data_IF_291607258609
#
_entry.id   IF_291607258609
#
_cell.length_a   1.000
_cell.length_b   1.000
_cell.length_c   1.000
_cell.angle_alpha   90.00
_cell.angle_beta   90.00
_cell.angle_gamma   90.00
#
_symmetry.space_group_name_H-M   'P 1'
#
loop_
_entity.id
_entity.type
_entity.pdbx_description
1 polymer ?
#
# COMPACT_ATOMS: atom_id res chain seq x y z
N UNK A 1 24.68 4.10 -2.29
CA UNK A 1 24.53 5.48 -2.96
C UNK A 1 23.35 4.69 -4.30
N UNK A 2 24.04 3.61 -4.90
CA UNK A 2 23.52 2.91 -6.24
C UNK A 2 21.67 2.98 -6.10
N UNK A 3 21.12 2.80 -4.87
CA UNK A 3 19.91 2.71 -4.96
C UNK A 3 19.08 3.95 -4.86
N UNK A 4 19.88 5.03 -4.63
CA UNK A 4 19.61 6.63 -5.28
C UNK A 4 19.81 6.79 -6.15
N UNK A 5 21.10 6.59 -6.76
CA UNK A 5 20.79 6.86 -8.31
C UNK A 5 20.17 6.43 -9.48
N UNK A 6 19.65 4.79 -9.28
CA UNK A 6 18.41 3.92 -9.70
C UNK A 6 17.34 5.01 -9.86
N UNK A 7 16.91 5.18 -8.59
CA UNK A 7 15.63 6.08 -7.99
C UNK A 7 15.29 7.18 -9.14
N UNK A 8 16.60 8.18 -8.95
CA UNK A 8 17.17 9.63 -10.30
C UNK A 8 16.27 9.33 -11.30
N UNK A 9 17.33 7.54 -11.52
CA UNK A 9 17.42 7.34 -13.07
C UNK A 9 15.30 8.22 -13.10
N UNK A 10 15.04 6.76 -12.36
CA UNK A 10 13.45 6.41 -12.72
C UNK A 10 12.82 7.63 -12.73
N UNK A 11 12.91 8.74 -11.20
CA UNK A 11 12.15 10.49 -11.29
C UNK A 11 12.37 11.31 -12.64
N UNK A 12 13.41 10.91 -13.46
CA UNK A 12 13.82 11.80 -14.90
C UNK A 12 12.76 11.28 -15.76
N UNK A 13 11.97 9.74 -15.72
CA UNK A 13 11.43 9.21 -16.57
C UNK A 13 9.88 9.92 -16.17
N UNK A 14 9.86 9.45 -14.60
CA UNK A 14 8.40 10.09 -14.02
C UNK A 14 7.93 11.61 -14.46
N UNK A 15 9.59 12.52 -14.35
CA UNK A 15 9.00 13.93 -15.02
C UNK A 15 7.92 13.87 -16.09
N UNK A 16 8.51 13.11 -17.23
CA UNK A 16 7.53 13.16 -18.80
C UNK A 16 6.15 12.95 -18.29
N UNK A 17 5.55 12.25 -17.23
CA UNK A 17 4.25 12.02 -17.44
C UNK A 17 3.75 12.62 -15.93
N UNK A 18 4.02 13.22 -15.51
CA UNK A 18 3.79 13.53 -14.25
C UNK A 18 3.49 15.79 -14.45
N UNK A 19 3.93 16.12 -15.63
CA UNK A 19 4.31 17.48 -16.27
C UNK A 19 2.61 17.74 -16.30
N UNK A 20 1.15 17.27 -16.99
CA UNK A 20 0.29 17.86 -17.25
C UNK A 20 -0.24 17.94 -16.24
N UNK A 21 -0.14 17.37 -14.91
CA UNK A 21 -0.89 17.12 -13.72
C UNK A 21 -0.28 17.87 -12.78
N UNK A 22 0.63 18.72 -13.06
CA UNK A 22 1.47 19.44 -11.48
C UNK A 22 1.14 21.06 -12.35
N UNK A 23 1.89 21.82 -11.11
CA UNK A 23 1.71 22.77 -11.95
C UNK A 23 3.69 23.82 -11.66
N UNK A 24 4.09 24.53 -12.60
CA UNK A 24 5.44 24.62 -12.90
C UNK A 24 6.48 24.62 -11.56
N UNK A 25 6.04 25.28 -10.72
CA UNK A 25 6.76 25.18 -9.27
C UNK A 25 6.72 23.87 -8.42
N UNK A 26 5.86 22.81 -8.71
CA UNK A 26 6.16 21.75 -8.02
C UNK A 26 6.47 20.55 -9.31
N UNK A 27 7.01 21.24 -10.69
CA UNK A 27 7.57 20.59 -11.79
C UNK A 27 9.07 20.76 -11.28
N UNK A 28 9.54 21.57 -10.74
CA UNK A 28 10.97 22.37 -10.56
C UNK A 28 11.47 21.59 -9.43
N UNK A 29 10.39 21.52 -8.22
CA UNK A 29 10.40 20.32 -6.84
C UNK A 29 11.19 18.90 -7.58
N UNK A 30 10.02 18.30 -8.71
CA UNK A 30 10.67 17.09 -9.03
C UNK A 30 11.69 17.40 -9.80
N UNK A 31 11.85 17.71 -10.83
CA UNK A 31 12.95 17.91 -11.48
C UNK A 31 14.53 17.77 -10.57
N UNK A 32 14.01 18.74 -9.43
CA UNK A 32 15.59 18.92 -8.32
C UNK A 32 15.72 17.73 -7.59
N UNK A 33 14.61 17.18 -7.56
CA UNK A 33 14.35 15.91 -6.28
C UNK A 33 15.44 14.75 -6.55
N UNK A 34 16.46 14.61 -5.70
CA UNK A 34 17.23 13.41 -5.12
C UNK A 34 18.54 14.24 -6.58
N UNK A 35 18.78 15.64 -6.42
CA UNK A 35 20.35 16.12 -6.66
C UNK A 35 21.21 16.67 -5.66
N UNK A 36 20.56 16.36 -4.30
CA UNK A 36 21.64 17.07 -3.31
C UNK A 36 21.51 16.13 -1.96
N UNK A 37 22.29 15.62 -1.48
CA UNK A 37 22.47 14.43 -1.23
C UNK A 37 23.54 14.79 0.13
N UNK A 38 23.20 14.84 1.37
CA UNK A 38 24.25 14.70 2.64
C UNK A 38 23.96 13.58 4.02
N UNK A 39 25.24 12.98 3.89
CA UNK A 39 25.33 12.09 4.48
C UNK A 39 25.78 11.93 5.64
N UNK A 40 25.74 11.68 7.12
CA UNK A 40 26.51 11.72 8.52
C UNK A 40 26.84 10.30 8.38
N UNK A 41 28.15 10.10 8.57
CA UNK A 41 28.61 8.40 8.58
C UNK A 41 29.87 8.64 9.98
N UNK A 42 29.96 7.22 10.47
CA UNK A 42 30.68 6.85 11.55
C UNK A 42 32.29 7.47 10.89
N UNK A 43 33.55 7.41 11.82
CA UNK A 43 34.68 7.70 11.32
C UNK A 43 35.07 6.84 10.50
N UNK A 44 34.34 5.63 10.29
CA UNK A 44 34.97 4.12 9.62
C UNK A 44 34.31 4.12 8.01
N UNK A 45 33.25 5.05 7.55
CA UNK A 45 32.64 4.80 6.66
C UNK A 45 31.90 3.98 6.41
N UNK A 46 31.65 3.16 7.19
CA UNK A 46 30.63 1.93 7.59
C UNK A 46 29.28 1.87 7.73
N UNK A 47 28.93 2.92 8.34
CA UNK A 47 27.60 3.25 8.87
C UNK A 47 27.28 4.89 7.88
N UNK A 48 26.68 4.70 6.69
CA UNK A 48 26.39 5.63 6.78
C UNK A 48 24.63 6.22 6.53
N UNK A 49 24.30 7.26 6.77
CA UNK A 49 22.66 7.92 7.07
C UNK A 49 22.89 9.21 6.56
N UNK A 50 21.62 9.24 5.94
CA UNK A 50 20.97 10.26 5.02
C UNK A 50 20.70 11.51 5.70
N UNK A 51 21.24 12.48 6.10
CA UNK A 51 21.11 13.56 6.66
C UNK A 51 19.88 15.00 6.33
N UNK A 52 20.49 15.22 5.08
CA UNK A 52 19.38 16.18 4.36
C UNK A 52 19.69 15.79 2.86
N UNK A 53 18.50 16.15 1.83
CA UNK A 53 18.12 15.67 0.40
C UNK A 53 17.20 16.53 0.12
N UNK A 54 16.97 17.16 -0.75
CA UNK A 54 15.79 18.04 -1.52
C UNK A 54 15.06 17.05 -2.12
N UNK A 55 13.62 16.81 -1.35
CA UNK A 55 12.73 15.59 -2.01
C UNK A 55 11.44 16.67 -2.27
N UNK A 56 11.29 16.32 -3.51
CA UNK A 56 9.60 16.63 -3.61
C UNK A 56 8.53 16.35 -3.12
N UNK A 57 8.59 15.52 -2.31
CA UNK A 57 7.36 14.64 -1.50
C UNK A 57 6.67 14.70 -2.16
N UNK A 58 6.30 14.54 -3.77
CA UNK A 58 5.09 13.96 -4.50
C UNK A 58 4.95 12.46 -4.20
N UNK A 59 3.73 11.71 -4.15
CA UNK A 59 3.79 10.49 -3.74
C UNK A 59 3.90 9.41 -5.40
N UNK A 60 3.87 10.02 -6.55
CA UNK A 60 4.29 8.86 -7.57
C UNK A 60 5.97 9.33 -7.57
N UNK A 61 6.47 10.30 -7.54
CA UNK A 61 8.02 10.13 -7.63
C UNK A 61 8.89 9.00 -7.00
N UNK A 62 9.44 8.00 -7.73
CA UNK A 62 9.58 7.06 -6.98
C UNK A 62 11.16 6.92 -6.02
N UNK A 63 11.79 8.14 -6.06
CA UNK A 63 12.87 8.20 -4.70
C UNK A 63 11.79 8.64 -3.50
N UNK A 64 10.70 9.61 -3.69
CA UNK A 64 9.87 9.88 -2.54
C UNK A 64 9.28 8.68 -1.92
N UNK A 65 8.00 7.92 -3.08
CA UNK A 65 7.84 6.82 -2.44
C UNK A 65 7.96 5.71 -2.05
N UNK A 66 10.17 5.52 -2.12
CA UNK A 66 10.70 4.26 -1.51
C UNK A 66 11.15 4.57 -0.11
N UNK A 67 11.53 5.90 -0.52
CA UNK A 67 11.82 6.14 1.25
C UNK A 67 10.58 6.58 2.47
N UNK A 68 9.49 6.90 1.46
CA UNK A 68 8.45 7.23 2.61
C UNK A 68 7.83 5.56 2.91
N UNK A 69 8.03 4.57 2.23
CA UNK A 69 7.63 3.23 2.18
C UNK A 69 8.90 2.62 3.05
N UNK A 70 9.64 3.02 2.76
CA UNK A 70 10.95 2.69 4.31
C UNK A 70 10.49 3.02 5.82
N UNK A 71 10.11 4.48 5.56
CA UNK A 71 9.69 5.03 6.95
C UNK A 71 8.59 4.34 7.41
N UNK A 72 7.45 3.71 6.61
CA UNK A 72 6.18 3.28 7.03
C UNK A 72 6.65 2.05 7.43
N UNK A 73 6.92 0.90 6.84
CA UNK A 73 7.74 -0.06 7.46
C UNK A 73 8.32 -0.11 8.52
N UNK A 74 9.21 0.48 9.09
CA UNK A 74 9.48 0.90 10.55
C UNK A 74 8.43 1.54 11.16
N UNK A 75 7.54 1.73 11.08
CA UNK A 75 6.79 2.95 11.93
C UNK A 75 5.33 1.52 12.51
N UNK A 76 5.48 0.83 11.62
CA UNK A 76 4.17 -0.25 11.37
C UNK A 76 5.25 -1.23 11.95
N UNK A 77 6.23 -1.63 12.40
CA UNK A 77 7.17 -2.82 12.64
C UNK A 77 7.21 -2.30 14.75
N UNK A 78 7.56 -1.16 14.51
CA UNK A 78 7.60 -0.45 15.92
C UNK A 78 5.86 -0.79 16.54
N UNK A 79 4.98 -0.19 16.24
CA UNK A 79 3.27 0.09 16.48
C UNK A 79 3.45 -1.57 16.82
N UNK A 80 3.34 -2.61 15.39
CA UNK A 80 3.28 -4.26 15.77
C UNK A 80 4.17 -4.45 17.60
N UNK A 81 5.14 -4.03 17.54
CA UNK A 81 5.80 -4.42 18.99
C UNK A 81 4.91 -4.16 19.52
N UNK A 82 4.81 -2.51 19.80
CA UNK A 82 4.19 -2.57 21.24
C UNK A 82 2.81 -2.80 21.35
N UNK A 83 1.94 -3.22 20.02
CA UNK A 83 0.62 -3.63 20.54
C UNK A 83 0.90 -4.96 21.24
N UNK A 84 1.99 -6.05 20.52
CA UNK A 84 2.44 -7.15 21.03
C UNK A 84 2.35 -7.34 21.95
N UNK A 85 3.26 -6.40 23.00
CA UNK A 85 3.66 -6.46 23.98
C UNK A 85 2.74 -5.95 25.15
N UNK A 86 2.22 -4.82 24.69
CA UNK A 86 1.24 -3.92 25.74
C UNK A 86 0.21 -4.70 25.81
N UNK A 87 -0.20 -4.76 24.46
CA UNK A 87 -1.93 -5.37 24.46
C UNK A 87 -1.93 -6.91 24.35
N UNK A 88 -1.12 -7.36 24.06
CA UNK A 88 -0.86 -9.01 23.72
C UNK A 88 -1.16 -9.36 22.65
N UNK A 89 -1.73 -9.17 21.46
CA UNK A 89 -2.17 -9.19 20.68
C UNK A 89 -1.03 -9.60 19.59
N UNK A 90 -2.13 -10.99 18.61
CA UNK A 90 -1.77 -11.28 17.39
C UNK A 90 -1.97 -10.25 16.13
N UNK A 91 -1.37 -10.57 15.12
CA UNK A 91 -1.55 -10.07 13.75
C UNK A 91 -2.18 -11.07 12.79
N UNK A 92 -2.76 -11.07 11.98
CA UNK A 92 -2.66 -11.48 10.25
C UNK A 92 -3.09 -10.84 9.63
N UNK A 93 -2.40 -11.38 8.06
CA UNK A 93 -2.15 -10.15 7.08
C UNK A 93 -3.49 -11.05 5.90
N UNK A 94 -4.87 -10.01 5.44
CA UNK A 94 -5.61 -10.51 4.60
C UNK A 94 -5.40 -9.96 3.79
N UNK A 95 -5.61 -10.41 2.17
CA UNK A 95 -5.51 -9.96 0.98
C UNK A 95 -6.88 -9.92 0.17
N UNK A 96 -7.62 -8.84 -0.36
CA UNK A 96 -8.87 -9.04 -1.29
C UNK A 96 -8.64 -8.22 -2.08
N UNK A 97 -9.21 -9.17 -3.44
CA UNK A 97 -8.69 -8.95 -4.46
C UNK A 97 -10.42 -9.23 -5.37
N UNK A 98 -10.45 -8.55 -6.32
CA UNK A 98 -11.76 -8.51 -7.17
C UNK A 98 -11.54 -9.14 -8.16
N UNK A 99 -11.98 -8.78 -9.36
CA UNK A 99 -11.84 -9.35 -10.94
C UNK A 99 -11.29 -8.04 -11.52
N UNK A 100 -10.31 -8.01 -12.35
CA UNK A 100 -9.46 -7.17 -13.28
C UNK A 100 -10.03 -6.17 -13.47
N UNK A 101 -10.12 -4.66 -13.71
CA UNK A 101 -10.88 -3.74 -14.15
C UNK A 101 -10.37 -3.12 -15.36
N UNK A 102 -10.91 -2.20 -16.32
CA UNK A 102 -10.30 -1.66 -17.28
C UNK A 102 -9.55 -0.14 -17.02
N UNK A 103 -8.68 1.00 -17.24
CA UNK A 103 -8.76 2.19 -16.80
C UNK A 103 -10.04 3.08 -16.82
N UNK A 104 -11.32 2.86 -17.38
CA UNK A 104 -12.43 3.80 -17.51
C UNK A 104 -13.35 3.27 -16.12
N UNK A 105 -13.31 1.59 -15.80
CA UNK A 105 -13.51 1.50 -14.54
C UNK A 105 -12.67 1.39 -13.40
N UNK A 106 -11.31 1.50 -13.07
CA UNK A 106 -10.71 1.61 -12.42
C UNK A 106 -11.47 2.55 -10.61
N UNK A 107 -11.28 3.63 -11.38
CA UNK A 107 -11.99 4.79 -10.45
C UNK A 107 -13.30 4.76 -9.71
N UNK A 108 -14.14 3.85 -10.50
CA UNK A 108 -15.27 3.49 -9.54
C UNK A 108 -15.52 2.07 -9.21
N UNK A 109 -14.64 1.32 -9.52
CA UNK A 109 -13.81 -0.16 -8.88
C UNK A 109 -13.29 0.17 -7.50
N UNK A 110 -12.11 1.59 -7.14
CA UNK A 110 -12.19 1.68 -5.92
C UNK A 110 -12.99 2.24 -5.50
N UNK A 111 -14.12 2.73 -5.45
CA UNK A 111 -14.76 3.46 -4.37
C UNK A 111 -15.82 2.61 -4.16
N UNK A 112 -16.35 1.42 -4.80
CA UNK A 112 -17.09 0.33 -4.49
C UNK A 112 -16.04 -0.46 -3.70
N UNK A 113 -15.24 -0.94 -3.62
CA UNK A 113 -13.70 -1.48 -2.96
C UNK A 113 -14.27 -1.10 -1.25
N UNK A 114 -13.89 0.63 -1.19
CA UNK A 114 -13.75 1.30 -0.28
C UNK A 114 -15.39 0.99 0.61
N UNK A 115 -16.19 1.07 -0.10
CA UNK A 115 -17.70 0.63 0.34
C UNK A 115 -18.06 -0.83 0.75
N UNK A 116 -17.50 -1.47 -0.02
CA UNK A 116 -17.28 -2.71 0.34
C UNK A 116 -17.00 -3.47 1.50
N UNK A 117 -14.81 -2.79 1.68
CA UNK A 117 -14.47 -3.14 3.33
C UNK A 117 -14.89 -2.35 4.28
N UNK A 118 -15.77 -1.38 3.87
CA UNK A 118 -16.59 -0.65 5.52
C UNK A 118 -17.85 -1.64 5.58
N UNK A 119 -18.54 -2.35 4.85
CA UNK A 119 -19.27 -2.60 5.16
C UNK A 119 -18.87 -4.30 5.50
N UNK A 120 -18.00 -5.14 5.26
CA UNK A 120 -17.64 -5.79 5.83
C UNK A 120 -16.63 -6.18 7.08
N UNK A 121 -16.55 -4.84 7.65
CA UNK A 121 -15.90 -4.43 8.91
C UNK A 121 -16.67 -4.06 10.11
N UNK A 122 -18.02 -4.04 9.53
CA UNK A 122 -19.30 -3.78 9.99
C UNK A 122 -19.70 -5.01 10.31
N UNK A 123 -19.73 -6.06 9.98
CA UNK A 123 -20.41 -7.49 10.20
C UNK A 123 -19.92 -8.11 11.63
N UNK A 124 -20.90 -8.56 12.15
CA UNK A 124 -20.35 -9.19 13.57
C UNK A 124 -19.59 -10.03 14.00
N UNK A 125 -19.21 -11.17 12.79
CA UNK A 125 -18.27 -11.94 13.02
C UNK A 125 -16.96 -10.95 13.39
N UNK A 126 -17.05 -10.27 11.85
CA UNK A 126 -15.58 -9.32 11.48
C UNK A 126 -15.06 -8.56 13.18
N UNK A 127 -15.96 -7.77 13.49
CA UNK A 127 -16.20 -6.97 14.87
C UNK A 127 -15.67 -7.46 16.35
N UNK A 128 -16.47 -8.88 16.28
CA UNK A 128 -15.96 -9.75 17.22
C UNK A 128 -14.44 -10.63 16.91
N UNK A 129 -13.79 -10.79 15.96
CA UNK A 129 -12.55 -11.29 15.62
C UNK A 129 -11.67 -10.49 15.76
N UNK A 130 -11.90 -9.03 15.64
CA UNK A 130 -10.55 -8.01 15.29
C UNK A 130 -11.09 -6.73 16.34
N UNK A 131 -9.43 -6.67 16.55
CA UNK A 131 -9.50 -5.23 17.34
C UNK A 131 -8.93 -4.04 16.89
N UNK A 132 -8.52 -3.67 15.42
CA UNK A 132 -7.99 -2.69 14.71
C UNK A 132 -7.71 -3.32 13.61
N UNK A 133 -7.25 -2.29 12.74
CA UNK A 133 -6.71 -3.18 11.24
C UNK A 133 -5.56 -1.92 10.54
N UNK A 134 -5.11 -1.73 9.90
CA UNK A 134 -4.12 -0.71 8.82
C UNK A 134 -4.42 -1.90 7.26
N UNK A 135 -4.95 -0.89 6.35
CA UNK A 135 -5.44 -1.42 5.44
C UNK A 135 -4.74 -0.28 4.31
N UNK A 136 -4.48 -1.17 3.01
CA UNK A 136 -3.41 0.07 2.10
C UNK A 136 -4.23 -1.11 0.46
N UNK A 137 -4.69 -0.32 -0.11
CA UNK A 137 -4.90 -0.41 -1.47
C UNK A 137 -3.38 -0.24 -2.58
N UNK A 138 -3.17 -1.38 -3.34
CA UNK A 138 -2.18 -1.75 -4.34
C UNK A 138 -3.22 -1.89 -5.62
N UNK A 139 -2.70 -1.44 -6.65
CA UNK A 139 -3.23 -1.59 -7.70
C UNK A 139 -1.93 -2.00 -8.58
N UNK A 140 -1.80 -2.86 -9.19
CA UNK A 140 -0.81 -3.46 -10.39
C UNK A 140 -1.75 -3.35 -11.81
N UNK A 141 -1.20 -3.35 -12.57
CA UNK A 141 -1.11 -3.48 -14.50
C UNK A 141 -0.83 -4.04 -15.02
N UNK A 142 -1.47 -5.20 -15.87
CA UNK A 142 -0.78 -5.91 -16.80
C UNK A 142 -1.21 -5.71 -18.01
N UNK A 143 0.41 -5.76 -18.44
CA UNK A 143 0.47 -4.78 -19.76
C UNK A 143 0.35 -5.90 -21.16
N UNK A 144 -0.17 -6.76 -21.41
CA UNK A 144 -0.46 -8.08 -21.85
C UNK A 144 -2.20 -7.93 -22.17
N UNK A 145 -2.89 -7.71 -21.23
CA UNK A 145 -4.26 -7.59 -21.36
C UNK A 145 -4.75 -6.21 -21.01
N UNK A 146 -3.65 -5.41 -21.01
CA UNK A 146 -4.50 -3.63 -20.54
C UNK A 146 -5.62 -3.42 -19.26
N UNK A 147 -5.02 -4.42 -18.39
CA UNK A 147 -6.25 -4.30 -17.57
C UNK A 147 -5.05 -3.98 -15.96
N UNK A 148 -5.94 -3.57 -15.21
CA UNK A 148 -5.98 -3.25 -13.63
C UNK A 148 -6.39 -4.39 -12.73
N UNK A 149 -5.38 -4.49 -11.30
CA UNK A 149 -5.92 -5.50 -10.11
C UNK A 149 -5.68 -4.45 -9.44
N UNK A 150 -6.66 -4.10 -9.03
CA UNK A 150 -6.91 -3.22 -7.33
C UNK A 150 -7.20 -4.71 -6.40
N UNK A 151 -6.14 -4.48 -5.53
CA UNK A 151 -6.17 -5.26 -4.15
C UNK A 151 -5.93 -4.42 -2.88
N UNK A 152 -6.76 -4.82 -1.69
CA UNK A 152 -6.36 -4.48 -0.01
C UNK A 152 -5.46 -5.43 0.14
N UNK A 153 -4.32 -4.95 0.48
CA UNK A 153 -3.80 -5.48 2.01
C UNK A 153 -4.09 -5.20 3.18
N UNK A 154 -4.50 -6.04 4.19
CA UNK A 154 -4.94 -5.36 5.28
C UNK A 154 -4.17 -6.13 6.72
N UNK A 155 -3.84 -5.76 7.30
CA UNK A 155 -2.97 -6.11 8.80
C UNK A 155 -3.58 -5.86 9.44
N UNK A 156 -4.38 -6.81 10.51
CA UNK A 156 -5.04 -6.87 11.59
C UNK A 156 -4.74 -7.49 12.88
N UNK A 157 -5.27 -6.56 13.70
CA UNK A 157 -4.94 -6.99 15.22
C UNK A 157 -5.95 -7.99 15.66
N UNK A 158 -5.68 -9.02 16.46
CA UNK A 158 -6.62 -10.03 16.78
C UNK A 158 -6.17 -10.49 17.80
N UNK A 159 -7.36 -11.34 18.95
CA UNK A 159 -6.73 -11.65 20.36
C UNK A 159 -6.01 -12.81 20.34
N UNK A 160 -5.14 -13.35 21.25
CA UNK A 160 -4.87 -14.87 20.76
C UNK A 160 -5.92 -16.01 20.88
N UNK A 161 -6.89 -15.70 21.41
CA UNK A 161 -8.20 -16.56 21.25
C UNK A 161 -8.75 -16.33 19.90
N UNK A 162 -8.20 -15.75 19.09
CA UNK A 162 -9.19 -15.81 17.46
C UNK A 162 -8.05 -17.11 16.80
N UNK A 163 -6.91 -17.39 17.04
CA UNK A 163 -6.17 -19.11 16.66
C UNK A 163 -6.47 -20.21 17.38
N UNK A 164 -7.45 -20.18 18.67
CA UNK A 164 -7.92 -21.11 19.60
C UNK A 164 -9.36 -21.33 20.22
N UNK A 165 -10.17 -20.58 19.14
CA UNK A 165 -11.61 -20.30 19.84
C UNK A 165 -12.21 -20.08 18.69
N UNK A 166 -12.92 -21.26 18.35
CA UNK A 166 -13.82 -20.98 16.93
C UNK A 166 -15.12 -20.09 16.79
N UNK A 167 -15.10 -19.88 17.54
CA UNK A 167 -15.95 -18.58 17.65
C UNK A 167 -15.33 -16.92 17.37
N UNK A 168 -14.27 -17.17 17.03
CA UNK A 168 -13.75 -15.84 16.93
C UNK A 168 -12.29 -16.36 15.30
N UNK A 169 -12.52 -17.64 15.28
CA UNK A 169 -11.89 -17.41 13.82
C UNK A 169 -12.40 -17.62 13.09
N UNK A 170 -12.53 -16.71 11.93
CA UNK A 170 -12.32 -16.69 10.73
C UNK A 170 -11.51 -17.51 9.49
N UNK A 171 -11.98 -18.24 9.13
CA UNK A 171 -11.24 -19.44 7.87
C UNK A 171 -11.17 -18.46 6.64
N UNK A 172 -10.15 -18.77 5.55
CA UNK A 172 -10.06 -18.16 4.25
C UNK A 172 -11.52 -18.29 3.73
N UNK A 173 -12.05 -19.47 3.84
CA UNK A 173 -13.36 -19.79 3.46
C UNK A 173 -14.30 -18.93 3.14
N UNK A 174 -14.77 -18.58 4.91
CA UNK A 174 -15.13 -17.52 5.55
C UNK A 174 -15.08 -16.40 5.13
N UNK A 175 -13.82 -15.65 5.11
CA UNK A 175 -13.26 -14.54 4.41
C UNK A 175 -13.69 -14.31 2.86
N UNK A 176 -13.52 -15.21 2.35
CA UNK A 176 -14.05 -14.95 1.15
C UNK A 176 -15.44 -15.17 0.74
N UNK A 177 -16.10 -15.73 1.47
CA UNK A 177 -17.64 -16.14 1.51
C UNK A 177 -18.34 -14.40 1.80
N UNK A 178 -17.61 -13.73 2.93
CA UNK A 178 -17.60 -12.40 3.37
C UNK A 178 -17.51 -11.42 2.28
N UNK A 179 -16.48 -11.56 1.91
CA UNK A 179 -16.17 -10.52 0.58
C UNK A 179 -17.00 -10.65 -0.62
N UNK A 180 -17.26 -11.97 -1.07
CA UNK A 180 -18.52 -12.21 -1.94
C UNK A 180 -19.84 -11.34 -1.60
N UNK A 181 -20.23 -11.43 -0.46
CA UNK A 181 -21.35 -11.35 0.09
C UNK A 181 -21.69 -9.49 0.08
N UNK A 182 -20.58 -8.70 0.76
CA UNK A 182 -20.30 -7.80 0.27
C UNK A 182 -19.88 -6.89 -0.65
N UNK A 183 -19.47 -7.34 -1.73
CA UNK A 183 -19.11 -6.80 -2.82
C UNK A 183 -20.51 -6.88 -3.96
N UNK A 184 -20.89 -8.18 -3.86
CA UNK A 184 -22.06 -8.86 -4.98
C UNK A 184 -21.01 -9.48 -5.91
N UNK A 185 -20.26 -9.66 -5.63
CA UNK A 185 -19.03 -10.44 -7.10
C UNK A 185 -19.12 -11.93 -6.88
N UNK A 186 -19.35 -12.91 -7.39
CA UNK A 186 -19.66 -14.42 -7.19
C UNK A 186 -18.17 -15.16 -7.47
N UNK A 187 -17.79 -14.29 -8.84
CA UNK A 187 -16.82 -14.95 -9.92
C UNK A 187 -15.47 -14.21 -8.73
N UNK A 188 -15.24 -13.72 -7.52
CA UNK A 188 -14.30 -13.67 -6.69
C UNK A 188 -13.67 -15.50 -6.58
N UNK A 189 -12.54 -15.70 -6.93
CA UNK A 189 -11.96 -17.33 -6.70
C UNK A 189 -11.45 -17.08 -5.28
N UNK A 190 -10.74 -16.10 -4.64
CA UNK A 190 -9.58 -16.25 -3.66
C UNK A 190 -9.92 -14.73 -2.75
N UNK A 191 -9.28 -14.94 -1.99
CA UNK A 191 -8.89 -14.32 -0.75
C UNK A 191 -7.62 -15.26 0.07
N UNK A 192 -6.51 -14.12 0.15
CA UNK A 192 -5.71 -14.57 1.43
C UNK A 192 -5.31 -14.17 2.66
N UNK A 193 -5.51 -15.21 3.64
CA UNK A 193 -5.50 -14.59 5.02
C UNK A 193 -4.33 -15.70 5.66
N UNK A 194 -3.33 -14.96 6.50
CA UNK A 194 -2.12 -15.78 6.96
C UNK A 194 -1.64 -15.05 8.11
N UNK A 195 -1.23 -15.95 9.70
CA UNK A 195 -0.62 -15.16 10.38
C UNK A 195 0.44 -14.78 10.21
N UNK A 196 0.76 -13.19 10.99
CA UNK A 196 1.87 -13.01 11.22
C UNK A 196 2.76 -13.81 11.97
N UNK A 197 3.94 -14.20 11.43
CA UNK A 197 5.25 -14.72 12.12
C UNK A 197 6.11 -13.80 12.25
N UNK A 198 6.26 -14.07 13.55
CA UNK A 198 7.95 -13.28 13.82
C UNK A 198 9.23 -13.02 13.01
N UNK A 199 9.57 -12.01 12.97
CA UNK A 199 10.88 -11.87 11.97
C UNK A 199 10.47 -12.23 10.01
N UNK A 200 9.02 -12.11 10.34
CA UNK A 200 8.65 -11.92 8.24
C UNK A 200 8.05 -10.54 8.47
N UNK A 201 8.77 -9.73 7.63
CA UNK A 201 9.00 -8.61 7.36
C UNK A 201 8.04 -8.22 6.04
N UNK A 202 8.48 -9.42 5.08
CA UNK A 202 7.64 -8.80 3.83
C UNK A 202 6.15 -8.71 3.41
N UNK A 203 5.47 -8.95 4.55
CA UNK A 203 4.15 -8.29 5.16
C UNK A 203 3.87 -6.75 5.38
N UNK A 204 5.43 -6.63 5.94
CA UNK A 204 4.88 -5.39 6.32
C UNK A 204 5.91 -4.28 5.15
N UNK A 205 6.72 -4.75 4.61
CA UNK A 205 6.86 -4.52 3.43
C UNK A 205 6.05 -3.79 2.33
N UNK A 206 4.92 -4.91 2.25
CA UNK A 206 3.90 -4.97 1.04
C UNK A 206 3.12 -3.92 1.44
N UNK A 207 2.57 -3.61 2.98
CA UNK A 207 1.79 -2.61 3.82
C UNK A 207 2.21 -1.30 3.53
N UNK A 208 3.57 -1.37 3.40
CA UNK A 208 4.20 -0.13 3.31
C UNK A 208 4.35 0.47 1.72
N UNK A 209 4.58 -0.39 0.96
CA UNK A 209 4.59 -0.39 -0.13
C UNK A 209 4.02 1.04 -0.90
N UNK A 210 4.33 1.97 -1.65
CA UNK A 210 3.28 2.85 -2.25
C UNK A 210 1.90 1.87 -3.20
N UNK A 211 0.83 2.83 -3.38
CA UNK A 211 -0.33 2.22 -4.10
C UNK A 211 -0.26 1.89 -5.83
N UNK A 212 1.36 1.86 -6.24
CA UNK A 212 1.79 0.93 -7.94
C UNK A 212 3.09 1.29 -7.66
N UNK A 213 3.52 -0.09 -7.81
CA UNK A 213 5.01 0.02 -8.47
C UNK A 213 5.34 1.04 -9.30
N UNK A 214 6.51 1.67 -9.37
CA UNK A 214 7.12 2.37 -10.61
C UNK A 214 7.36 1.78 -11.69
N UNK A 215 7.43 0.09 -11.90
CA UNK A 215 6.97 -0.35 -12.65
C UNK A 215 5.76 -0.55 -13.72
N UNK A 216 5.17 -0.39 -12.74
CA UNK A 216 3.71 -0.14 -13.30
C UNK A 216 3.03 0.83 -14.16
N UNK A 217 3.52 1.92 -13.27
CA UNK A 217 2.81 3.02 -13.94
C UNK A 217 3.95 3.93 -14.49
N UNK A 218 4.90 3.90 -15.13
CA UNK A 218 6.04 4.33 -15.72
C UNK A 218 6.11 3.33 -16.81
N UNK A 219 5.33 3.24 -17.65
CA UNK A 219 5.08 2.25 -18.27
C UNK A 219 4.65 3.32 -20.02
N UNK A 220 3.54 4.39 -19.76
CA UNK A 220 2.98 4.74 -20.84
C UNK A 220 1.84 6.21 -20.22
N UNK A 221 1.52 7.09 -21.06
CA UNK A 221 0.68 8.25 -19.94
C UNK A 221 -0.85 7.92 -20.15
N UNK A 222 -0.99 7.13 -20.76
CA UNK A 222 -2.40 6.42 -20.34
C UNK A 222 -2.71 5.67 -19.02
N UNK A 223 -1.56 4.81 -19.18
CA UNK A 223 -1.83 4.12 -17.68
C UNK A 223 -1.03 5.12 -16.79
N UNK A 224 -0.26 5.85 -16.74
CA UNK A 224 0.14 6.75 -15.43
C UNK A 224 -1.18 7.87 -14.95
N UNK A 225 -1.98 8.13 -16.34
CA UNK A 225 -3.54 9.19 -15.91
C UNK A 225 -4.57 8.44 -15.05
N UNK A 226 -4.50 7.39 -15.40
CA UNK A 226 -5.11 5.76 -14.67
C UNK A 226 -4.54 6.05 -13.28
N UNK A 227 -3.72 5.63 -13.39
CA UNK A 227 -3.12 5.27 -11.63
C UNK A 227 -3.01 6.87 -10.72
N UNK A 228 -2.58 7.50 -11.26
CA UNK A 228 -2.87 9.33 -11.08
C UNK A 228 -4.19 9.65 -10.07
N UNK A 229 -5.34 9.14 -11.22
CA UNK A 229 -6.66 9.78 -10.75
C UNK A 229 -6.83 9.07 -9.77
N UNK A 230 -7.08 7.50 -9.71
CA UNK A 230 -6.97 6.47 -9.00
C UNK A 230 -6.53 6.47 -7.70
N UNK A 231 -5.27 6.76 -7.77
CA UNK A 231 -4.70 7.06 -6.36
C UNK A 231 -4.73 8.22 -5.28
N UNK A 232 -5.45 9.61 -5.95
CA UNK A 232 -6.05 10.32 -5.85
C UNK A 232 -7.17 10.62 -4.74
N UNK A 233 -8.01 9.81 -5.40
CA UNK A 233 -9.74 9.13 -4.47
C UNK A 233 -9.05 8.52 -3.37
N UNK A 234 -7.98 7.87 -2.77
CA UNK A 234 -7.88 6.39 -1.90
C UNK A 234 -6.98 7.58 -1.20
N UNK A 235 -6.97 8.80 -1.10
CA UNK A 235 -6.37 9.67 -0.04
C UNK A 235 -6.94 10.77 0.47
N UNK A 236 -8.31 11.44 -0.03
CA UNK A 236 -9.08 11.89 0.22
C UNK A 236 -10.31 11.41 1.38
N UNK A 237 -10.54 9.61 1.03
CA UNK A 237 -11.38 9.54 1.85
C UNK A 237 -10.94 8.87 3.27
N UNK A 238 -9.39 8.87 3.49
CA UNK A 238 -8.54 8.36 4.77
C UNK A 238 -9.13 9.94 5.73
N UNK A 239 -9.05 11.14 5.47
CA UNK A 239 -8.91 12.42 6.53
C UNK A 239 -9.81 12.41 6.64
N UNK A 240 -10.81 11.69 6.74
CA UNK A 240 -12.41 11.89 7.20
C UNK A 240 -12.75 11.22 8.63
N UNK A 241 -11.67 10.29 8.63
CA UNK A 241 -12.40 9.35 10.17
C UNK A 241 -11.13 9.85 11.05
#
# INVERSE_FOLDING_TARGET
MEKYTEKKRRNQVFQKFIERHVKEGQMDLIRECNTFLSFVADKTLEKQKLHKSNLCKNRFCPVCAWRKARKDALGLSLMMQYIKQKEDKQFIFLTLTTPNVTAEHLESEIKAYNHSFQKMFKRKKVISATKGYVRKLEITYNKERDDYNPHFHVLIAVNKSYFTDKRYYISQKEWLELWRDVTGISEITQVQVQKIRQNNNKELYEMAKYSGKDSDYLINQKVFDAFYKSCLLYTSDAADE
#
